data_IF_538706794270
#
_entry.id   IF_538706794270
#
_cell.length_a   1.000
_cell.length_b   1.000
_cell.length_c   1.000
_cell.angle_alpha   90.00
_cell.angle_beta   90.00
_cell.angle_gamma   90.00
#
_symmetry.space_group_name_H-M   'P 1'
#
loop_
_entity.id
_entity.type
_entity.pdbx_description
1 polymer ?
#
# COMPACT_ATOMS: atom_id res chain seq x y z
N UNK A 1 -9.46 28.51 -13.12
CA UNK A 1 -8.28 27.82 -12.76
C UNK A 1 -8.03 27.12 -13.98
N UNK A 2 -6.64 26.53 -14.58
CA UNK A 2 -6.22 25.63 -15.50
C UNK A 2 -5.28 24.79 -14.94
N UNK A 3 -6.14 23.45 -14.86
CA UNK A 3 -4.81 22.58 -14.48
C UNK A 3 -4.32 22.08 -15.59
N UNK A 4 -2.79 21.64 -14.94
CA UNK A 4 -1.68 21.86 -15.62
C UNK A 4 -1.42 20.24 -16.32
N UNK A 5 -0.78 19.59 -15.24
CA UNK A 5 -0.82 18.33 -15.25
C UNK A 5 -1.69 17.10 -14.38
N UNK A 6 -1.49 16.29 -14.96
CA UNK A 6 -1.76 15.13 -13.31
C UNK A 6 -0.88 14.07 -12.72
N UNK A 7 -0.78 14.15 -11.28
CA UNK A 7 0.03 13.47 -10.65
C UNK A 7 -0.86 11.88 -10.71
N UNK A 8 0.04 10.94 -10.67
CA UNK A 8 -0.30 9.49 -10.32
C UNK A 8 1.22 9.35 -9.46
N UNK A 9 0.86 8.53 -7.97
CA UNK A 9 1.47 8.13 -7.56
C UNK A 9 1.36 6.62 -6.84
N UNK A 10 2.59 5.90 -6.80
CA UNK A 10 2.38 4.31 -6.28
C UNK A 10 3.42 4.17 -5.53
N UNK A 11 3.14 2.91 -4.52
CA UNK A 11 4.19 2.63 -3.58
C UNK A 11 4.68 1.41 -4.65
N UNK A 12 5.67 0.77 -4.61
CA UNK A 12 6.51 -0.27 -4.99
C UNK A 12 7.02 -1.50 -3.84
N UNK A 13 6.64 -2.75 -4.52
CA UNK A 13 7.13 -3.82 -3.88
C UNK A 13 8.31 -3.76 -2.62
N UNK A 14 8.65 -3.82 -1.42
CA UNK A 14 9.96 -3.63 -1.15
C UNK A 14 10.59 -4.81 -1.40
N UNK A 15 10.29 -5.82 -1.87
CA UNK A 15 10.80 -7.26 -2.08
C UNK A 15 11.73 -7.52 -3.81
N UNK A 16 10.98 -6.11 -4.15
CA UNK A 16 12.01 -5.59 -5.29
C UNK A 16 13.42 -5.46 -5.44
N UNK A 17 14.34 -5.94 -6.10
CA UNK A 17 15.78 -4.76 -6.16
C UNK A 17 14.77 -3.44 -6.63
N UNK A 18 16.10 -2.46 -6.79
CA UNK A 18 15.67 -1.35 -7.94
C UNK A 18 15.36 -1.19 -9.37
N UNK A 19 16.30 -2.16 -9.56
CA UNK A 19 15.93 -2.21 -11.10
C UNK A 19 14.49 -3.15 -11.72
N UNK A 20 14.47 -3.78 -10.45
CA UNK A 20 12.74 -4.54 -10.80
C UNK A 20 11.71 -3.90 -10.73
N UNK A 21 11.64 -2.52 -9.77
CA UNK A 21 10.77 -1.82 -9.31
C UNK A 21 11.21 -0.35 -10.51
N UNK A 22 12.07 -0.16 -10.71
CA UNK A 22 12.06 1.06 -12.42
C UNK A 22 11.77 -0.07 -13.54
N UNK A 23 11.59 -1.42 -13.80
CA UNK A 23 11.42 -2.25 -14.80
C UNK A 23 9.77 -2.28 -14.55
N UNK A 24 9.12 -2.66 -12.93
CA UNK A 24 7.84 -2.83 -13.30
C UNK A 24 6.99 -1.76 -13.07
N UNK A 25 7.43 -0.12 -12.81
CA UNK A 25 6.91 0.92 -12.74
C UNK A 25 6.70 1.81 -14.04
N UNK A 26 7.61 1.03 -15.10
CA UNK A 26 8.03 1.42 -16.74
C UNK A 26 6.90 0.53 -16.98
N UNK A 27 6.56 -0.62 -16.77
CA UNK A 27 5.55 -1.77 -17.81
C UNK A 27 4.11 -0.97 -17.44
N UNK A 28 3.97 -0.99 -16.36
CA UNK A 28 2.35 -0.26 -15.48
C UNK A 28 2.39 1.36 -16.66
N UNK A 29 3.30 1.92 -16.21
CA UNK A 29 3.06 3.63 -17.03
C UNK A 29 3.15 3.51 -18.42
N UNK A 30 4.19 2.68 -19.33
CA UNK A 30 3.66 2.35 -20.81
C UNK A 30 2.15 1.76 -21.05
N UNK A 31 1.85 0.58 -20.54
CA UNK A 31 0.65 0.24 -21.16
C UNK A 31 -0.49 0.91 -20.03
N UNK A 32 -0.34 1.75 -19.02
CA UNK A 32 -2.20 2.19 -18.29
C UNK A 32 -1.84 3.70 -18.91
N UNK A 33 -0.89 4.27 -19.50
CA UNK A 33 -0.50 5.73 -19.53
C UNK A 33 -0.51 5.99 -21.36
N UNK A 34 1.20 5.81 -21.43
CA UNK A 34 1.91 6.23 -22.90
C UNK A 34 0.79 5.39 -23.95
N UNK A 35 0.86 3.88 -23.70
CA UNK A 35 -0.71 3.39 -24.34
C UNK A 35 -1.73 3.88 -24.43
N UNK A 36 -2.50 5.06 -23.99
CA UNK A 36 -3.40 6.00 -24.28
C UNK A 36 -3.32 7.30 -24.86
N UNK A 37 -1.75 7.88 -24.95
CA UNK A 37 -1.61 8.75 -25.89
C UNK A 37 -1.18 10.15 -25.07
N UNK A 38 -1.39 9.41 -23.48
CA UNK A 38 -0.48 10.57 -22.71
C UNK A 38 0.94 10.75 -22.64
N UNK A 39 1.67 11.73 -22.41
CA UNK A 39 2.88 11.85 -21.85
C UNK A 39 3.02 11.66 -20.56
N UNK A 40 4.19 11.06 -19.94
CA UNK A 40 4.37 10.41 -18.77
C UNK A 40 5.55 10.78 -18.63
N UNK A 41 5.97 11.72 -17.27
CA UNK A 41 7.21 11.91 -16.32
C UNK A 41 7.30 10.85 -15.42
N UNK A 42 8.14 9.96 -15.31
CA UNK A 42 7.89 8.99 -14.50
C UNK A 42 9.48 9.26 -13.42
N UNK A 43 9.17 8.97 -12.40
CA UNK A 43 10.24 9.85 -11.24
C UNK A 43 10.29 8.44 -10.58
N UNK A 44 11.19 7.54 -10.02
CA UNK A 44 10.82 6.77 -9.14
C UNK A 44 12.18 7.34 -7.63
N UNK A 45 11.49 6.68 -6.72
CA UNK A 45 12.12 7.08 -5.31
C UNK A 45 12.55 5.67 -4.86
N UNK A 46 13.21 5.71 -3.98
CA UNK A 46 14.14 4.68 -3.52
C UNK A 46 14.02 5.25 -1.52
N UNK A 47 13.40 5.95 -1.23
CA UNK A 47 13.72 6.49 0.46
C UNK A 47 13.60 5.69 1.23
N UNK A 48 14.35 5.89 2.34
CA UNK A 48 14.40 5.22 3.37
C UNK A 48 13.24 5.92 4.56
N UNK A 49 12.64 5.20 5.23
CA UNK A 49 11.94 5.86 6.69
C UNK A 49 12.93 6.15 7.47
N UNK A 50 12.28 7.19 8.46
CA UNK A 50 12.75 7.12 10.37
C UNK A 50 13.96 5.83 10.05
N UNK A 51 12.05 4.85 10.76
CA UNK A 51 13.27 3.49 10.96
C UNK A 51 14.15 3.14 10.27
N UNK A 52 14.51 3.34 9.20
CA UNK A 52 15.20 2.49 8.28
C UNK A 52 15.06 1.37 7.35
N UNK A 53 13.69 1.41 7.21
CA UNK A 53 13.15 0.57 6.19
C UNK A 53 12.87 1.20 4.81
N UNK A 54 13.27 1.13 3.31
CA UNK A 54 12.78 1.30 2.41
C UNK A 54 11.42 1.50 1.74
N UNK A 55 11.31 2.89 1.83
CA UNK A 55 9.84 3.33 1.25
C UNK A 55 9.99 3.56 -0.55
N UNK A 56 9.84 2.60 -1.51
CA UNK A 56 9.78 2.89 -3.15
C UNK A 56 8.55 3.23 -3.49
N UNK A 57 8.74 4.36 -4.09
CA UNK A 57 7.75 4.58 -4.62
C UNK A 57 7.71 5.20 -5.94
N UNK A 58 7.04 5.68 -7.39
CA UNK A 58 7.01 6.59 -7.82
C UNK A 58 5.70 7.65 -7.97
N UNK A 59 5.97 8.66 -8.67
CA UNK A 59 5.48 9.88 -8.97
C UNK A 59 5.31 10.12 -10.73
N UNK A 60 4.04 10.11 -11.26
CA UNK A 60 4.16 9.88 -13.01
C UNK A 60 3.56 11.55 -12.97
N UNK A 61 3.61 12.26 -13.57
CA UNK A 61 3.31 13.27 -13.95
C UNK A 61 2.89 12.61 -15.28
N UNK A 62 1.28 13.47 -15.96
CA UNK A 62 0.64 12.95 -16.58
C UNK A 62 0.06 14.16 -17.34
N UNK A 63 0.22 14.58 -18.87
CA UNK A 63 -0.64 15.49 -19.94
C UNK A 63 -1.82 15.41 -19.58
N UNK A 64 -2.64 16.45 -19.98
CA UNK A 64 -4.52 15.97 -19.73
C UNK A 64 -4.64 16.36 -20.99
N UNK A 65 -3.80 16.68 -22.11
CA UNK A 65 -4.02 17.20 -23.75
C UNK A 65 -3.20 15.85 -24.24
N UNK A 66 -4.27 15.44 -25.51
CA UNK A 66 -3.40 14.38 -26.94
C UNK A 66 -2.82 15.47 -27.12
N UNK A 67 -1.44 14.62 -27.85
CA UNK A 67 -0.40 15.66 -28.52
C UNK A 67 0.33 14.50 -29.55
N UNK A 68 0.19 15.29 -30.95
CA UNK A 68 0.31 14.98 -32.11
C UNK A 68 1.28 15.27 -32.79
N UNK A 69 1.54 15.32 -33.83
CA UNK A 69 2.62 16.25 -34.83
C UNK A 69 2.73 17.96 -34.83
N UNK A 70 1.80 18.53 -34.21
CA UNK A 70 1.14 19.76 -34.72
C UNK A 70 1.31 20.40 -33.21
N UNK A 71 1.66 19.08 -32.12
CA UNK A 71 1.57 19.58 -30.77
C UNK A 71 0.74 19.40 -30.01
N UNK A 72 0.49 19.87 -28.97
CA UNK A 72 -0.55 19.69 -27.45
C UNK A 72 -2.25 20.30 -28.36
N UNK A 73 -3.09 19.10 -28.59
CA UNK A 73 -3.98 18.93 -28.83
C UNK A 73 -5.61 19.29 -27.93
N UNK A 74 -6.51 18.71 -28.04
CA UNK A 74 -7.96 19.41 -26.84
C UNK A 74 -7.42 18.57 -25.49
N UNK A 75 -8.12 19.19 -24.49
CA UNK A 75 -8.07 18.29 -23.55
C UNK A 75 -9.01 16.85 -23.87
N UNK A 76 -8.75 16.04 -22.69
CA UNK A 76 -8.58 14.73 -23.29
C UNK A 76 -9.48 14.30 -21.26
N UNK A 77 -11.48 14.14 -21.73
CA UNK A 77 -11.83 14.79 -20.44
C UNK A 77 -11.73 13.40 -19.60
N UNK A 78 -11.75 12.06 -20.59
CA UNK A 78 -11.93 10.73 -20.28
C UNK A 78 -10.92 10.09 -19.16
N UNK A 79 -9.80 10.11 -19.52
CA UNK A 79 -9.07 9.97 -18.45
C UNK A 79 -8.98 10.21 -17.29
N UNK A 80 -10.06 11.41 -16.74
CA UNK A 80 -10.39 11.71 -15.46
C UNK A 80 -11.71 10.80 -15.08
N UNK A 81 -12.04 9.64 -15.58
CA UNK A 81 -13.50 9.45 -15.15
C UNK A 81 -13.14 8.50 -14.33
N UNK A 82 -13.90 8.33 -12.99
CA UNK A 82 -13.60 7.39 -11.76
C UNK A 82 -13.38 5.77 -12.37
N UNK A 83 -14.37 4.92 -12.88
CA UNK A 83 -14.06 3.74 -14.01
C UNK A 83 -12.16 3.64 -14.40
N UNK A 84 -11.74 4.88 -15.07
CA UNK A 84 -10.04 4.34 -15.39
C UNK A 84 -9.03 5.01 -14.06
N UNK A 85 -9.35 5.20 -12.68
CA UNK A 85 -8.88 5.19 -11.44
C UNK A 85 -8.93 3.91 -10.84
N UNK A 86 -10.46 3.18 -11.24
CA UNK A 86 -10.80 1.69 -10.65
C UNK A 86 -9.51 0.71 -11.43
N UNK A 87 -9.52 1.06 -12.86
CA UNK A 87 -8.74 0.25 -13.86
C UNK A 87 -7.18 0.43 -13.20
N UNK A 88 -7.08 1.45 -13.20
CA UNK A 88 -5.58 1.43 -13.05
C UNK A 88 -4.94 1.06 -11.34
N UNK A 89 -5.91 0.81 -10.62
CA UNK A 89 -5.71 0.28 -8.87
C UNK A 89 -5.71 -1.20 -9.52
N UNK A 90 -6.44 -2.00 -10.20
CA UNK A 90 -6.99 -3.37 -10.60
C UNK A 90 -5.53 -3.31 -11.17
N UNK A 91 -5.28 -2.84 -12.29
CA UNK A 91 -3.92 -3.24 -13.18
C UNK A 91 -2.82 -2.86 -12.81
N UNK A 92 -2.67 -2.27 -11.78
CA UNK A 92 -0.88 -2.55 -10.92
C UNK A 92 -1.55 -3.12 -10.18
N UNK A 93 -2.01 -3.71 -9.33
CA UNK A 93 -2.31 -5.22 -8.37
C UNK A 93 -1.82 -6.26 -9.36
N UNK A 94 -2.62 -6.50 -10.23
CA UNK A 94 -2.59 -7.53 -11.35
C UNK A 94 -0.88 -7.88 -11.81
N UNK A 95 -0.41 -6.30 -11.83
CA UNK A 95 1.40 -6.32 -12.60
C UNK A 95 2.17 -7.12 -11.61
N UNK A 96 1.92 -5.87 -10.36
CA UNK A 96 2.73 -5.96 -9.35
C UNK A 96 3.06 -7.73 -8.85
N UNK A 97 1.78 -8.27 -8.65
CA UNK A 97 1.33 -9.35 -8.42
C UNK A 97 2.16 -10.65 -9.49
N UNK A 98 1.54 -10.24 -10.62
CA UNK A 98 2.44 -11.00 -11.92
C UNK A 98 4.19 -11.00 -11.39
N UNK A 99 4.93 -10.11 -11.47
CA UNK A 99 6.03 -9.56 -11.27
C UNK A 99 6.43 -10.68 -9.89
N UNK A 100 6.08 -10.56 -8.73
CA UNK A 100 6.25 -10.92 -7.77
C UNK A 100 6.64 -12.75 -7.63
N UNK A 101 5.21 -13.22 -8.66
CA UNK A 101 4.93 -14.28 -8.49
C UNK A 101 6.08 -14.93 -9.32
N UNK A 102 6.53 -14.21 -10.52
CA UNK A 102 8.20 -14.62 -11.84
C UNK A 102 9.24 -14.75 -10.27
N UNK A 103 9.23 -13.87 -9.71
CA UNK A 103 10.58 -13.78 -9.16
C UNK A 103 10.23 -14.88 -7.88
N UNK A 104 9.26 -15.48 -7.56
CA UNK A 104 9.35 -16.28 -6.34
C UNK A 104 9.23 -15.83 -5.07
N UNK A 105 8.71 -14.53 -5.29
CA UNK A 105 7.95 -14.06 -4.12
C UNK A 105 6.86 -13.83 -3.87
N UNK A 106 6.64 -14.15 -2.48
CA UNK A 106 4.92 -14.75 -2.28
C UNK A 106 3.92 -13.51 -1.65
N UNK A 107 4.60 -12.64 -1.56
CA UNK A 107 4.26 -11.06 -1.31
C UNK A 107 3.10 -11.06 -2.38
N UNK A 108 1.64 -10.58 -1.74
CA UNK A 108 0.93 -9.87 -2.59
C UNK A 108 0.21 -8.39 -2.46
N UNK A 109 -0.58 -8.36 -3.11
CA UNK A 109 -1.03 -6.90 -3.24
C UNK A 109 -2.85 -6.51 -3.74
N UNK A 110 -3.73 -6.30 -2.73
CA UNK A 110 -4.94 -5.69 -3.70
C UNK A 110 -5.28 -4.93 -3.73
N UNK A 111 -6.37 -4.63 -4.64
CA UNK A 111 -6.88 -2.66 -5.10
C UNK A 111 -8.24 -2.72 -4.28
N UNK A 112 -8.52 -3.84 -3.59
CA UNK A 112 -10.28 -3.83 -3.77
C UNK A 112 -10.07 -3.30 -1.72
N UNK A 113 -11.32 -2.71 -1.31
CA UNK A 113 -11.14 -2.57 -0.15
C UNK A 113 -11.34 -3.78 1.06
N UNK A 114 -10.91 -3.80 2.02
CA UNK A 114 -10.36 -4.74 3.43
C UNK A 114 -12.20 -5.18 3.02
N UNK A 115 -13.21 -5.07 2.85
CA UNK A 115 -14.73 -5.20 3.02
C UNK A 115 -15.02 -6.24 1.90
N UNK A 116 -14.36 -5.80 0.50
CA UNK A 116 -13.96 -6.45 -0.51
C UNK A 116 -13.63 -7.68 -0.93
N UNK A 117 -12.54 -7.35 0.38
CA UNK A 117 -11.38 -8.57 0.75
C UNK A 117 -12.78 -9.87 1.53
N UNK A 118 -13.45 -9.25 2.57
CA UNK A 118 -13.88 -10.22 3.24
C UNK A 118 -13.12 -9.85 4.18
N UNK A 119 -12.58 -9.06 5.36
CA UNK A 119 -11.47 -8.92 5.83
C UNK A 119 -12.30 -7.55 7.09
N UNK A 120 -12.95 -8.01 7.80
CA UNK A 120 -13.82 -7.31 8.43
C UNK A 120 -12.76 -6.01 9.82
N UNK A 121 -12.16 -6.22 9.13
CA UNK A 121 -11.15 -4.64 9.95
C UNK A 121 -11.28 -3.21 9.50
N UNK A 122 -10.97 -2.14 10.37
CA UNK A 122 -11.51 -0.95 9.71
C UNK A 122 -9.82 -0.66 9.15
N UNK A 123 -10.31 -0.09 8.14
CA UNK A 123 -8.92 0.49 7.14
C UNK A 123 -8.68 1.99 7.68
N UNK A 124 -7.37 1.92 7.69
CA UNK A 124 -6.38 2.49 8.61
C UNK A 124 -5.90 3.67 7.46
N UNK A 125 -6.05 4.62 8.15
CA UNK A 125 -5.48 6.10 7.86
C UNK A 125 -4.31 6.24 7.40
N UNK A 126 -3.33 6.89 6.29
CA UNK A 126 -2.01 6.82 6.41
C UNK A 126 -1.42 7.77 7.07
N UNK A 127 -0.61 7.24 8.17
CA UNK A 127 0.08 8.69 8.85
C UNK A 127 1.47 8.54 8.25
N UNK A 128 1.60 9.85 7.27
CA UNK A 128 2.85 10.03 6.62
C UNK A 128 2.54 11.49 5.75
N UNK A 129 3.13 11.89 5.73
CA UNK A 129 3.87 13.16 5.42
C UNK A 129 2.75 14.28 4.38
N UNK A 130 1.73 14.65 4.81
CA UNK A 130 1.05 15.60 4.55
C UNK A 130 2.00 16.86 4.67
N UNK A 131 3.29 16.57 5.00
CA UNK A 131 4.04 18.10 5.80
C UNK A 131 5.04 18.68 4.39
N UNK A 132 4.49 18.29 2.86
CA UNK A 132 5.14 18.97 1.81
C UNK A 132 3.51 19.59 1.34
N UNK A 133 2.70 19.33 1.02
CA UNK A 133 1.49 20.32 1.12
C UNK A 133 1.19 21.61 1.43
N UNK A 134 2.70 21.99 2.60
CA UNK A 134 2.36 22.93 2.75
C UNK A 134 2.81 24.04 2.34
N UNK A 135 2.60 24.69 1.02
CA UNK A 135 3.09 26.04 0.38
C UNK A 135 2.60 27.06 0.84
N UNK A 136 1.31 26.53 1.34
CA UNK A 136 0.88 27.90 2.09
C UNK A 136 0.69 28.36 3.72
N UNK A 137 1.70 27.31 4.22
CA UNK A 137 1.64 28.30 5.51
C UNK A 137 1.05 28.38 6.78
N UNK A 138 -0.88 27.50 6.90
CA UNK A 138 -1.29 27.69 7.73
C UNK A 138 -1.36 27.26 9.08
N UNK A 139 -1.25 27.75 10.03
CA UNK A 139 -1.19 27.76 11.69
C UNK A 139 -2.19 26.03 12.07
N UNK A 140 -3.19 25.75 10.72
CA UNK A 140 -3.93 25.06 10.93
C UNK A 140 -3.52 23.70 10.68
N UNK A 141 -2.10 23.48 10.18
CA UNK A 141 -1.66 21.94 9.92
C UNK A 141 -1.46 21.21 11.20
N UNK A 142 -1.01 21.66 12.32
CA UNK A 142 -0.69 21.07 13.31
C UNK A 142 -1.88 20.13 13.78
N UNK A 143 -3.31 20.93 13.91
CA UNK A 143 -4.53 20.68 14.20
C UNK A 143 -5.03 19.55 13.32
N UNK A 144 -5.01 19.69 12.24
CA UNK A 144 -5.10 18.97 10.91
C UNK A 144 -4.31 17.34 11.51
N UNK A 145 -3.06 17.24 11.61
CA UNK A 145 -2.66 16.41 11.97
C UNK A 145 -2.32 15.33 13.16
N UNK A 146 -2.25 16.33 14.40
CA UNK A 146 -2.93 15.75 15.29
C UNK A 146 -4.59 15.20 15.39
N UNK A 147 -5.27 15.30 14.70
CA UNK A 147 -6.76 14.57 14.34
C UNK A 147 -6.66 13.39 13.53
N UNK A 148 -5.41 13.32 12.75
CA UNK A 148 -5.64 12.17 11.86
C UNK A 148 -4.20 11.26 13.13
N UNK A 149 -3.98 11.86 13.52
CA UNK A 149 -2.86 10.84 14.60
C UNK A 149 -3.80 10.36 15.69
N UNK A 150 -4.73 11.10 16.22
CA UNK A 150 -5.74 10.65 17.17
C UNK A 150 -6.45 9.42 16.32
N UNK A 151 -7.00 9.26 14.94
CA UNK A 151 -8.32 8.90 14.45
C UNK A 151 -7.62 7.37 14.58
N UNK A 152 -6.12 7.41 13.62
CA UNK A 152 -5.13 6.26 13.43
C UNK A 152 -5.21 5.48 14.50
N UNK A 153 -4.99 5.99 15.84
CA UNK A 153 -4.56 5.16 17.40
C UNK A 153 -5.99 4.70 17.26
N UNK A 154 -7.35 5.69 17.36
CA UNK A 154 -8.99 5.33 17.35
C UNK A 154 -9.03 3.82 16.85
N UNK A 155 -8.63 4.01 15.61
CA UNK A 155 -8.84 2.30 14.26
C UNK A 155 -8.30 1.80 14.68
N UNK A 156 -6.53 1.60 15.08
CA UNK A 156 -5.76 0.36 15.58
C UNK A 156 -6.33 0.24 16.75
N UNK A 157 -6.78 1.12 17.62
CA UNK A 157 -7.62 0.48 19.15
C UNK A 157 -8.55 -0.09 18.71
N UNK A 158 -9.97 0.34 18.01
CA UNK A 158 -10.57 -0.52 17.78
C UNK A 158 -10.12 -2.18 17.07
N UNK A 159 -9.42 -1.92 15.67
CA UNK A 159 -8.91 -3.34 15.45
C UNK A 159 -8.44 -4.75 16.40
N UNK A 160 -7.92 -3.57 17.20
CA UNK A 160 -6.83 -4.27 18.29
C UNK A 160 -8.31 -5.25 19.09
N UNK A 161 -8.98 -4.54 19.22
CA UNK A 161 -10.43 -5.23 20.25
C UNK A 161 -11.02 -6.39 18.84
N UNK A 162 -10.74 -6.08 17.98
CA UNK A 162 -11.71 -6.80 17.34
C UNK A 162 -11.34 -8.34 17.11
N UNK A 163 -9.58 -8.28 17.00
CA UNK A 163 -8.81 -9.04 16.56
C UNK A 163 -8.45 -9.99 18.05
N UNK A 164 -8.48 -9.23 19.21
CA UNK A 164 -8.57 -9.89 20.50
C UNK A 164 -9.42 -11.01 20.78
N UNK A 165 -11.00 -10.21 20.28
CA UNK A 165 -12.11 -11.12 20.24
C UNK A 165 -12.17 -12.69 18.88
N UNK A 166 -11.73 -11.70 17.61
CA UNK A 166 -11.98 -12.70 16.77
C UNK A 166 -10.18 -12.99 15.96
N UNK A 167 -9.36 -13.79 16.61
CA UNK A 167 -7.96 -14.09 15.78
C UNK A 167 -7.78 -13.97 14.29
N UNK A 168 -8.64 -14.91 14.04
CA UNK A 168 -8.81 -15.19 12.31
C UNK A 168 -9.19 -14.07 11.51
N UNK A 169 -9.45 -13.17 12.28
CA UNK A 169 -9.54 -11.94 11.36
C UNK A 169 -7.86 -11.06 10.99
N UNK A 170 -7.28 -11.64 12.27
CA UNK A 170 -5.62 -11.32 11.76
C UNK A 170 -4.85 -12.21 10.70
N UNK A 171 -5.73 -13.63 10.97
CA UNK A 171 -5.04 -14.91 10.55
C UNK A 171 -5.52 -14.59 8.55
N UNK A 172 -6.55 -14.42 8.13
CA UNK A 172 -6.87 -14.12 7.28
C UNK A 172 -6.58 -13.03 6.74
N UNK A 173 -6.27 -11.90 6.97
CA UNK A 173 -5.69 -10.50 6.59
C UNK A 173 -4.47 -10.16 6.52
N UNK A 174 -3.50 -11.79 7.05
CA UNK A 174 -2.04 -12.09 6.46
C UNK A 174 -1.67 -12.69 5.63
N UNK A 175 -2.89 -14.02 5.64
CA UNK A 175 -2.78 -14.58 4.43
C UNK A 175 -3.71 -14.33 3.30
N UNK A 176 -4.57 -13.34 2.78
CA UNK A 176 -4.79 -12.23 1.75
C UNK A 176 -3.23 -11.73 0.97
N UNK A 177 -2.06 -11.66 2.10
CA UNK A 177 -1.24 -11.39 1.15
C UNK A 177 0.25 -11.77 1.22
N UNK A 178 0.43 -12.84 2.19
CA UNK A 178 0.92 -14.33 1.74
C UNK A 178 0.57 -15.55 2.48
N UNK A 179 1.48 -16.54 1.76
CA UNK A 179 0.42 -17.98 2.44
C UNK A 179 1.56 -18.32 3.38
N UNK A 180 2.81 -18.11 3.63
CA UNK A 180 3.48 -18.22 4.90
C UNK A 180 3.81 -17.34 5.45
N UNK A 181 4.12 -16.87 6.75
CA UNK A 181 4.03 -15.81 7.19
C UNK A 181 5.84 -15.89 8.48
N UNK A 182 5.86 -15.01 9.13
CA UNK A 182 7.05 -14.98 9.97
C UNK A 182 6.15 -14.43 11.58
N UNK A 183 7.00 -14.72 12.97
CA UNK A 183 6.68 -14.34 13.80
C UNK A 183 6.69 -12.88 13.52
N UNK A 184 7.61 -12.47 12.58
CA UNK A 184 7.85 -10.54 12.70
C UNK A 184 6.92 -10.36 11.63
N UNK A 185 5.96 -10.96 10.54
CA UNK A 185 5.09 -10.56 10.02
C UNK A 185 3.68 -10.01 11.15
N UNK A 186 3.57 -11.22 12.03
CA UNK A 186 2.69 -11.26 12.81
C UNK A 186 2.77 -9.88 13.68
N UNK A 187 4.05 -10.17 14.41
CA UNK A 187 4.37 -8.72 14.93
C UNK A 187 4.35 -7.11 14.53
N UNK A 188 4.41 -7.21 12.98
CA UNK A 188 3.94 -5.80 12.35
C UNK A 188 2.47 -5.82 12.25
N UNK A 189 1.72 -6.89 11.97
CA UNK A 189 0.52 -6.79 11.61
C UNK A 189 0.31 -5.97 13.39
N UNK A 190 0.35 -6.93 14.23
CA UNK A 190 -0.23 -6.89 15.70
C UNK A 190 0.13 -5.14 15.90
N UNK A 191 1.32 -4.43 15.68
CA UNK A 191 2.00 -3.25 16.15
C UNK A 191 0.98 -2.31 15.28
N UNK A 192 0.71 -2.43 14.21
CA UNK A 192 0.01 -1.52 13.07
C UNK A 192 -1.62 -1.59 13.43
N UNK A 193 -2.11 -2.60 14.63
CA UNK A 193 -3.66 -2.85 14.82
C UNK A 193 -3.61 -2.94 16.38
N UNK A 194 -2.87 -1.83 16.95
CA UNK A 194 -2.58 -2.16 18.49
C UNK A 194 -2.37 -0.70 18.80
N UNK A 195 -3.34 0.11 20.08
CA UNK A 195 -3.06 1.13 21.24
C UNK A 195 -2.13 1.09 22.02
N UNK A 196 -0.55 1.24 22.08
CA UNK A 196 0.19 0.61 22.93
C UNK A 196 0.72 -0.51 23.60
N UNK A 197 1.52 -0.44 24.09
CA UNK A 197 2.05 -2.09 24.38
C UNK A 197 1.37 -2.82 25.11
N UNK A 198 0.44 -2.65 25.54
CA UNK A 198 -0.36 -3.81 26.41
C UNK A 198 -1.45 -4.33 25.26
N UNK A 199 -2.15 -3.52 24.68
CA UNK A 199 -2.75 -3.99 23.88
C UNK A 199 -2.19 -4.47 22.54
N UNK A 200 -0.99 -4.30 22.00
CA UNK A 200 0.44 -5.16 21.58
C UNK A 200 0.57 -6.65 21.89
N UNK A 201 0.64 -6.57 23.36
CA UNK A 201 0.94 -7.99 23.84
C UNK A 201 -0.42 -8.87 23.56
N UNK A 202 -1.61 -7.98 24.23
CA UNK A 202 -2.91 -9.37 24.05
C UNK A 202 -3.10 -9.10 22.57
N UNK A 203 -2.88 -8.62 21.29
CA UNK A 203 -3.37 -9.06 20.15
C UNK A 203 -2.09 -10.13 19.74
N UNK A 204 -1.01 -10.24 19.84
CA UNK A 204 0.24 -10.76 19.51
C UNK A 204 -0.55 -12.40 20.12
N UNK A 205 -0.80 -12.62 21.73
CA UNK A 205 -1.46 -13.41 22.64
C UNK A 205 -2.58 -14.48 21.58
N UNK A 206 -3.67 -13.50 21.52
CA UNK A 206 -4.37 -13.78 20.61
C UNK A 206 -4.17 -14.58 19.59
N UNK A 207 -3.24 -13.65 18.53
CA UNK A 207 -2.74 -14.25 17.30
C UNK A 207 -2.30 -15.89 17.79
N UNK A 208 -1.02 -15.70 18.26
CA UNK A 208 -0.28 -16.72 18.84
C UNK A 208 -1.15 -17.92 19.39
N UNK A 209 -2.58 -18.25 20.02
CA UNK A 209 -3.22 -19.27 20.46
C UNK A 209 -4.35 -19.41 19.41
N UNK A 210 -4.31 -18.71 18.30
CA UNK A 210 -5.43 -18.84 17.59
C UNK A 210 -5.60 -20.65 17.06
N UNK A 211 -6.91 -21.02 17.16
CA UNK A 211 -7.16 -22.50 16.72
C UNK A 211 -6.37 -22.99 15.17
N UNK A 212 -6.59 -21.83 14.26
CA UNK A 212 -6.17 -22.05 13.01
C UNK A 212 -4.87 -21.44 12.42
N UNK A 213 -3.81 -20.86 13.65
CA UNK A 213 -2.66 -20.89 13.88
C UNK A 213 -1.81 -22.16 13.71
N UNK A 214 -1.25 -22.75 12.38
CA UNK A 214 -0.41 -23.92 12.10
C UNK A 214 1.35 -23.39 11.93
N UNK A 215 2.05 -23.94 12.46
CA UNK A 215 3.30 -23.99 12.69
C UNK A 215 3.66 -24.84 11.59
N UNK A 216 4.94 -24.30 11.04
CA UNK A 216 5.34 -25.30 9.92
C UNK A 216 6.88 -25.50 10.21
N UNK A 217 7.35 -24.95 11.53
CA UNK A 217 9.30 -25.04 11.61
C UNK A 217 9.60 -24.10 11.15
N UNK A 218 10.78 -24.20 10.89
CA UNK A 218 11.99 -22.94 10.66
C UNK A 218 12.70 -23.08 8.69
N UNK A 219 12.32 -21.89 8.16
CA UNK A 219 13.59 -21.85 6.86
C UNK A 219 14.41 -22.08 6.71
N UNK A 220 15.04 -21.67 6.09
CA UNK A 220 16.50 -21.30 5.39
C UNK A 220 17.10 -20.66 6.18
N UNK A 221 16.39 -19.67 6.70
CA UNK A 221 17.60 -18.38 7.41
C UNK A 221 16.61 -18.75 9.12
N UNK A 222 16.22 -19.98 9.52
CA UNK A 222 16.00 -20.35 11.14
C UNK A 222 14.87 -19.62 11.35
N UNK A 223 14.19 -18.54 10.64
CA UNK A 223 13.62 -18.21 10.92
C UNK A 223 11.72 -19.36 11.71
N UNK A 224 11.14 -18.71 12.20
CA UNK A 224 9.65 -19.73 12.51
C UNK A 224 8.52 -19.25 11.64
N UNK A 225 8.40 -19.96 10.77
CA UNK A 225 7.08 -20.02 9.58
C UNK A 225 5.51 -20.58 10.58
N UNK A 226 4.73 -19.59 9.65
CA UNK A 226 3.22 -20.15 10.30
C UNK A 226 2.30 -19.92 8.82
N UNK A 227 1.67 -20.90 9.15
CA UNK A 227 0.53 -20.35 7.84
C UNK A 227 -1.11 -20.91 8.60
N UNK A 228 -1.84 -20.84 7.78
CA UNK A 228 -3.76 -20.87 8.27
C UNK A 228 -4.45 -22.12 7.85
#
# INVERSE_FOLDING_TARGET
DAQLAREVEFALPRELSQAQGIELARDFVQAEFVGRGMVADLNVHWDRAGEGSTKPHAHVMLTMRSVDENGFGPKVRDWNSTEMVERWRERWAELANERLAELDIDARIDHRSLEAQGIALEPQTQIGAPAQRIEDGHLDAAGIEADRAELHREIARNNGVRIIDDPNLALDAITHQQSTFTRKDIAKFAHRHSDGMEQFNDVMGAIGNAPDLVELGKDGRGEDRFTT
#
